data_IF_769791268734
#
_entry.id   IF_769791268734
#
_cell.length_a   1.000
_cell.length_b   1.000
_cell.length_c   1.000
_cell.angle_alpha   90.00
_cell.angle_beta   90.00
_cell.angle_gamma   90.00
#
_symmetry.space_group_name_H-M   'P 1'
#
loop_
_entity.id
_entity.type
_entity.pdbx_description
1 polymer ?
#
# COMPACT_ATOMS: atom_id res chain seq x y z
N UNK A 1 8.36 23.02 -17.05
CA UNK A 1 7.99 23.54 -15.48
C UNK A 1 7.62 24.85 -15.56
N UNK A 2 7.31 25.41 -14.45
CA UNK A 2 7.18 27.03 -13.95
C UNK A 2 6.99 26.93 -12.48
N UNK A 3 7.95 27.79 -12.16
CA UNK A 3 8.27 27.99 -10.72
C UNK A 3 7.63 29.55 -10.32
N UNK A 4 6.57 29.18 -9.11
CA UNK A 4 5.39 30.15 -9.10
C UNK A 4 5.67 30.27 -7.45
N UNK A 5 5.56 31.09 -7.15
CA UNK A 5 5.62 31.43 -5.26
C UNK A 5 4.48 32.46 -4.47
N UNK A 6 3.42 30.90 -3.90
CA UNK A 6 2.39 31.68 -3.62
C UNK A 6 2.29 31.17 -2.02
N UNK A 7 1.36 32.11 -0.97
CA UNK A 7 1.50 32.08 0.22
C UNK A 7 2.87 31.20 1.57
N UNK A 8 4.07 31.74 0.63
CA UNK A 8 4.94 30.60 1.51
C UNK A 8 5.50 29.61 1.02
N UNK A 9 4.60 29.29 0.08
CA UNK A 9 4.83 28.05 -1.16
C UNK A 9 5.68 28.63 -2.15
N UNK A 10 6.99 27.56 -2.81
CA UNK A 10 7.28 27.69 -4.22
C UNK A 10 6.89 26.74 -4.77
N UNK A 11 6.44 26.80 -5.63
CA UNK A 11 5.85 25.84 -6.16
C UNK A 11 6.61 25.23 -7.87
N UNK A 12 7.17 24.57 -7.95
CA UNK A 12 7.42 23.89 -9.50
C UNK A 12 6.59 23.52 -10.06
N UNK A 13 5.72 23.64 -10.58
CA UNK A 13 4.29 23.30 -11.75
C UNK A 13 4.59 23.38 -13.26
N UNK A 14 3.61 22.47 -13.86
CA UNK A 14 3.58 22.53 -15.07
C UNK A 14 2.46 23.71 -15.88
N UNK A 15 1.46 24.03 -14.85
CA UNK A 15 0.64 24.85 -15.21
C UNK A 15 -0.14 25.16 -14.05
N UNK A 16 0.10 26.78 -13.70
CA UNK A 16 -0.30 27.36 -12.20
C UNK A 16 -1.79 27.29 -12.26
N UNK A 17 -2.49 27.50 -13.10
CA UNK A 17 -4.03 27.17 -13.32
C UNK A 17 -4.75 25.84 -12.15
N UNK A 18 -3.82 25.03 -11.68
CA UNK A 18 -4.03 23.34 -11.29
C UNK A 18 -3.92 23.81 -9.70
N UNK A 19 -3.43 24.57 -9.58
CA UNK A 19 -3.65 25.55 -8.11
C UNK A 19 -4.77 25.76 -7.56
N UNK A 20 -5.78 26.64 -8.73
CA UNK A 20 -6.83 27.30 -8.31
C UNK A 20 -7.86 25.75 -8.39
N UNK A 21 -8.76 26.23 -7.62
CA UNK A 21 -8.81 27.46 -6.52
C UNK A 21 -8.59 26.77 -4.67
N UNK A 22 -8.33 25.70 -4.77
CA UNK A 22 -8.09 24.96 -4.00
C UNK A 22 -6.89 25.52 -2.80
N UNK A 23 -5.94 25.91 -3.68
CA UNK A 23 -4.21 25.79 -2.64
C UNK A 23 -4.45 27.43 -1.77
N UNK A 24 -5.32 28.09 -2.01
CA UNK A 24 -5.34 29.47 -1.05
C UNK A 24 -5.92 29.04 -0.01
N UNK A 25 -7.13 27.41 -0.11
CA UNK A 25 -7.62 27.09 1.68
C UNK A 25 -7.52 25.74 1.45
N UNK A 26 -6.14 25.17 1.23
CA UNK A 26 -5.67 23.87 1.23
C UNK A 26 -5.64 22.88 2.99
N UNK A 27 -5.55 24.13 3.82
CA UNK A 27 -5.97 23.91 5.29
C UNK A 27 -7.58 23.06 5.11
N UNK A 28 -8.78 24.24 4.37
CA UNK A 28 -9.85 23.55 5.19
C UNK A 28 -10.47 22.44 3.90
N UNK A 29 -9.03 22.21 2.71
CA UNK A 29 -9.05 21.35 1.75
C UNK A 29 -8.79 19.78 2.05
N UNK A 30 -7.51 19.79 2.95
CA UNK A 30 -6.98 19.08 3.56
C UNK A 30 -7.41 18.57 4.89
N UNK A 31 -8.39 18.79 5.60
CA UNK A 31 -9.56 18.47 6.82
C UNK A 31 -10.48 18.02 6.09
N UNK A 32 -10.96 18.74 5.20
CA UNK A 32 -12.41 18.04 4.72
C UNK A 32 -12.54 16.30 4.24
N UNK A 33 -11.15 16.72 3.15
CA UNK A 33 -11.00 15.69 1.52
C UNK A 33 -9.56 15.01 2.38
N UNK A 34 -9.27 14.77 3.12
CA UNK A 34 -8.38 13.51 3.33
C UNK A 34 -8.93 12.14 2.37
N UNK A 35 -7.97 11.23 2.00
CA UNK A 35 -7.99 10.16 1.67
C UNK A 35 -7.08 8.89 2.52
N UNK A 36 -5.94 9.12 2.88
CA UNK A 36 -5.31 9.02 3.77
C UNK A 36 -3.97 9.73 4.48
N UNK A 37 -4.29 9.49 6.03
CA UNK A 37 -3.24 9.94 7.36
C UNK A 37 -2.18 9.18 7.59
N UNK A 38 -1.26 9.61 7.51
CA UNK A 38 -0.21 9.05 8.78
C UNK A 38 0.61 10.50 9.80
N UNK A 39 1.51 9.66 10.45
CA UNK A 39 2.40 10.80 11.14
C UNK A 39 2.95 12.01 10.27
N UNK A 40 3.20 12.12 9.35
CA UNK A 40 3.84 12.57 8.53
C UNK A 40 3.58 13.34 7.04
N UNK A 41 2.79 12.39 6.68
CA UNK A 41 2.23 12.81 5.71
C UNK A 41 0.69 12.74 5.48
N UNK A 42 0.04 13.69 4.84
CA UNK A 42 -1.28 13.41 4.57
C UNK A 42 -1.65 13.63 2.86
N UNK A 43 -2.90 12.85 1.83
CA UNK A 43 -3.22 12.83 1.01
C UNK A 43 -4.91 12.85 1.36
N UNK A 44 -5.00 14.58 0.63
CA UNK A 44 -6.51 14.51 0.19
C UNK A 44 -6.64 15.07 -1.31
N UNK A 45 -8.21 14.30 -1.53
CA UNK A 45 -8.33 15.20 -2.71
C UNK A 45 -9.01 16.30 -2.85
N UNK A 46 -8.01 16.91 -4.34
CA UNK A 46 -8.56 18.02 -5.13
C UNK A 46 -9.11 18.18 -6.35
N UNK A 47 -9.69 19.08 -6.33
CA UNK A 47 -9.99 19.43 -7.85
C UNK A 47 -9.90 21.28 -8.44
N UNK A 48 -8.86 21.21 -9.41
CA UNK A 48 -8.79 22.74 -10.34
C UNK A 48 -10.18 23.33 -10.55
N UNK A 49 -9.78 25.01 -11.40
CA UNK A 49 -10.81 25.62 -11.69
C UNK A 49 -10.82 24.83 -13.25
N UNK A 50 -11.06 23.62 -13.99
CA UNK A 50 -11.06 23.16 -14.93
C UNK A 50 -12.16 21.67 -14.64
N UNK A 51 -12.26 21.73 -13.06
CA UNK A 51 -12.90 20.43 -13.20
C UNK A 51 -12.12 18.87 -12.75
N UNK A 52 -10.69 19.26 -13.16
CA UNK A 52 -9.52 17.92 -13.15
C UNK A 52 -9.81 17.78 -11.81
N UNK A 53 -9.28 16.81 -11.50
CA UNK A 53 -9.17 16.03 -10.26
C UNK A 53 -7.52 15.46 -9.68
N UNK A 54 -7.36 16.11 -8.80
CA UNK A 54 -6.07 15.53 -8.00
C UNK A 54 -5.67 15.32 -6.70
N UNK A 55 -4.70 14.20 -6.52
CA UNK A 55 -4.19 14.35 -5.06
C UNK A 55 -2.99 14.86 -4.91
N UNK A 56 -3.28 15.39 -3.73
CA UNK A 56 -2.60 16.26 -2.87
C UNK A 56 -1.29 15.95 -1.55
N UNK A 57 -0.09 15.09 -2.07
CA UNK A 57 0.29 14.65 -1.06
C UNK A 57 1.20 15.63 -0.10
N UNK A 58 0.62 16.13 1.18
CA UNK A 58 1.62 16.85 1.87
C UNK A 58 2.68 16.07 3.07
N UNK A 59 3.48 16.91 2.65
CA UNK A 59 4.52 16.04 3.90
C UNK A 59 5.10 16.95 4.77
N UNK A 60 4.92 16.76 6.16
CA UNK A 60 5.39 17.44 7.17
C UNK A 60 6.03 16.49 8.11
N UNK A 61 7.52 16.65 8.56
CA UNK A 61 8.14 16.65 9.15
C UNK A 61 7.78 16.49 10.28
N UNK A 62 8.01 15.22 11.28
CA UNK A 62 7.30 15.66 12.35
C UNK A 62 9.01 15.63 14.10
N UNK A 63 9.70 14.61 13.03
CA UNK A 63 11.35 14.61 14.07
C UNK A 63 12.23 15.66 14.11
N UNK A 64 13.02 15.84 14.47
CA UNK A 64 14.51 16.54 14.25
C UNK A 64 14.95 15.88 13.52
N UNK A 65 15.69 14.77 13.25
CA UNK A 65 16.12 14.10 12.16
C UNK A 65 15.58 13.92 10.22
N UNK A 66 13.79 14.06 10.77
CA UNK A 66 13.51 14.42 9.55
C UNK A 66 13.17 15.68 9.14
N UNK A 67 12.84 16.54 9.80
CA UNK A 67 13.29 18.31 9.48
C UNK A 67 14.80 18.15 9.36
N UNK A 68 15.84 18.04 9.79
CA UNK A 68 16.84 17.94 8.86
C UNK A 68 17.66 17.47 7.62
N UNK A 69 16.96 16.17 7.37
CA UNK A 69 16.74 14.93 6.23
C UNK A 69 15.64 16.39 5.30
N UNK A 70 14.72 16.66 5.35
CA UNK A 70 13.94 17.40 4.63
C UNK A 70 14.26 19.04 3.90
N UNK A 71 14.87 19.42 5.16
CA UNK A 71 16.09 20.68 4.61
C UNK A 71 16.90 20.13 3.72
N UNK A 72 17.84 19.03 3.32
CA UNK A 72 18.62 18.92 2.49
C UNK A 72 18.08 18.47 1.36
N UNK A 73 16.92 17.64 1.25
CA UNK A 73 16.53 16.84 0.70
C UNK A 73 14.70 16.79 0.19
N UNK A 74 14.48 16.98 -1.04
CA UNK A 74 12.88 16.96 -0.83
C UNK A 74 11.85 15.66 -1.06
N UNK A 75 11.43 15.25 -0.09
CA UNK A 75 10.86 13.68 -0.62
C UNK A 75 9.67 13.94 -1.82
N UNK A 76 8.47 15.20 -2.01
CA UNK A 76 7.78 15.45 -3.05
C UNK A 76 8.55 15.55 -4.30
N UNK A 77 9.92 16.30 -4.05
CA UNK A 77 10.63 16.30 -5.74
C UNK A 77 11.40 15.25 -5.74
N UNK A 78 11.83 14.04 -5.30
CA UNK A 78 12.48 13.31 -5.43
C UNK A 78 11.39 12.49 -5.96
N UNK A 79 9.88 12.24 -5.68
CA UNK A 79 9.23 11.51 -6.30
C UNK A 79 8.19 12.19 -7.57
N UNK A 80 8.42 13.11 -7.75
CA UNK A 80 8.26 14.40 -9.08
C UNK A 80 9.18 14.04 -10.11
N UNK A 81 10.46 13.87 -9.87
CA UNK A 81 12.01 13.39 -10.68
C UNK A 81 11.66 12.22 -11.13
N UNK A 82 11.32 10.98 -10.18
CA UNK A 82 11.53 10.03 -10.56
C UNK A 82 10.15 9.61 -11.60
N UNK A 83 8.85 9.99 -10.95
CA UNK A 83 7.61 9.94 -12.07
C UNK A 83 7.82 10.54 -13.60
N UNK A 84 8.66 12.04 -13.86
CA UNK A 84 8.76 12.08 -14.53
C UNK A 84 10.22 11.25 -15.23
N UNK A 85 10.88 10.61 -15.04
CA UNK A 85 11.62 9.63 -15.51
C UNK A 85 11.24 8.70 -16.03
N UNK A 86 10.16 7.93 -14.67
CA UNK A 86 8.96 6.74 -15.92
C UNK A 86 8.67 7.16 -16.99
N UNK A 87 8.22 8.21 -17.12
CA UNK A 87 7.32 8.65 -17.70
C UNK A 87 8.12 9.06 -19.32
N UNK A 88 9.41 9.92 -19.15
CA UNK A 88 10.30 9.30 -20.48
C UNK A 88 10.75 7.94 -20.80
N UNK A 89 10.75 6.53 -19.85
CA UNK A 89 11.08 5.59 -20.68
C UNK A 89 9.40 4.76 -20.83
N UNK A 90 8.66 5.58 -20.85
CA UNK A 90 7.14 4.88 -21.19
C UNK A 90 6.79 4.00 -20.56
N UNK A 91 6.98 4.37 -18.90
CA UNK A 91 6.86 3.01 -18.38
C UNK A 91 5.36 3.52 -17.33
N UNK A 92 4.28 2.84 -17.60
CA UNK A 92 2.99 3.06 -16.91
C UNK A 92 3.05 3.91 -15.29
N UNK A 93 3.12 5.11 -15.33
CA UNK A 93 3.10 5.70 -13.64
C UNK A 93 2.05 6.58 -13.38
N UNK A 94 1.82 6.86 -12.31
CA UNK A 94 1.06 8.62 -11.96
C UNK A 94 1.35 9.98 -12.46
N UNK A 95 0.71 10.13 -13.16
CA UNK A 95 1.56 11.82 -13.62
C UNK A 95 1.52 12.74 -12.31
N UNK A 96 2.28 13.16 -12.15
CA UNK A 96 2.67 14.72 -11.17
C UNK A 96 3.19 15.66 -12.04
N UNK A 97 2.10 16.54 -12.08
CA UNK A 97 1.82 17.98 -12.48
C UNK A 97 2.91 18.85 -11.69
N UNK A 98 3.13 19.05 -10.54
CA UNK A 98 4.46 19.52 -9.91
C UNK A 98 4.57 19.29 -8.40
N UNK A 99 5.27 19.72 -7.82
CA UNK A 99 5.57 19.87 -6.97
C UNK A 99 5.91 21.26 -5.73
N UNK A 100 5.56 21.00 -4.17
CA UNK A 100 6.26 22.45 -3.94
C UNK A 100 7.05 21.91 -2.53
N UNK A 101 7.27 23.13 -1.83
CA UNK A 101 8.08 23.61 -0.51
C UNK A 101 7.95 24.72 0.29
N UNK A 102 7.82 24.48 1.43
CA UNK A 102 7.75 25.72 2.02
C UNK A 102 8.62 25.10 3.42
N UNK A 103 9.62 25.94 3.52
CA UNK A 103 10.82 25.64 4.72
C UNK A 103 10.97 23.80 4.96
N UNK A 104 10.63 23.13 5.57
CA UNK A 104 10.78 22.03 5.62
C UNK A 104 9.42 21.14 5.49
N UNK A 105 8.51 21.46 4.73
CA UNK A 105 7.33 20.85 4.56
C UNK A 105 6.87 20.88 2.88
N UNK A 106 6.83 19.53 2.34
CA UNK A 106 6.77 19.75 1.06
C UNK A 106 5.41 18.75 0.57
N UNK A 107 4.77 19.43 -0.74
CA UNK A 107 4.05 19.34 -1.37
C UNK A 107 4.16 18.84 -2.51
N UNK A 108 3.33 17.19 -2.99
CA UNK A 108 3.42 16.79 -4.11
C UNK A 108 1.70 16.81 -5.16
N UNK A 109 2.05 17.38 -6.09
CA UNK A 109 0.42 16.78 -6.77
C UNK A 109 0.56 15.98 -7.89
N UNK A 110 -0.66 14.94 -8.16
CA UNK A 110 -0.40 13.82 -8.64
C UNK A 110 -1.92 14.21 -9.34
N UNK A 111 -2.28 13.34 -10.35
CA UNK A 111 -3.59 13.58 -10.97
C UNK A 111 -3.75 12.63 -10.77
N UNK A 112 -5.33 12.50 -10.37
CA UNK A 112 -6.36 11.09 -10.43
C UNK A 112 -6.28 10.31 -12.02
N UNK A 113 -5.94 9.13 -11.49
CA UNK A 113 -6.23 8.11 -12.98
C UNK A 113 -7.79 7.99 -12.33
N UNK A 114 -8.65 7.98 -13.46
CA UNK A 114 -9.91 7.39 -13.12
C UNK A 114 -10.60 5.51 -12.77
N UNK A 115 -11.43 5.49 -12.14
CA UNK A 115 -11.69 3.87 -12.04
C UNK A 115 -10.69 3.17 -11.92
N UNK A 116 -9.44 3.93 -10.75
CA UNK A 116 -8.31 2.54 -10.52
C UNK A 116 -8.29 2.67 -9.02
N UNK A 117 -8.29 1.43 -8.30
CA UNK A 117 -7.79 0.93 -6.82
C UNK A 117 -6.65 0.23 -6.75
N UNK A 118 -6.05 0.28 -5.47
CA UNK A 118 -4.41 -0.25 -4.91
C UNK A 118 -4.62 -1.97 -5.70
N UNK A 119 -3.30 -2.18 -6.46
CA UNK A 119 -3.51 -3.67 -6.73
C UNK A 119 -3.94 -4.61 -5.67
N UNK A 120 -3.31 -4.32 -4.14
CA UNK A 120 -3.92 -5.21 -3.41
C UNK A 120 -5.05 -5.48 -3.04
N UNK A 121 -5.82 -4.29 -3.46
CA UNK A 121 -7.34 -4.21 -3.00
C UNK A 121 -8.21 -4.93 -4.21
N UNK A 122 -7.52 -4.73 -5.71
CA UNK A 122 -7.72 -5.27 -6.54
C UNK A 122 -7.75 -7.05 -6.58
N UNK A 123 -6.74 -7.49 -6.13
CA UNK A 123 -6.10 -9.27 -6.10
C UNK A 123 -7.35 -9.62 -5.18
N UNK A 124 -7.31 -9.07 -4.03
CA UNK A 124 -8.08 -9.30 -3.09
C UNK A 124 -10.39 -9.81 -3.03
N UNK A 125 -10.19 -7.92 -3.56
CA UNK A 125 -11.90 -8.29 -4.01
C UNK A 125 -12.09 -9.08 -5.09
N UNK A 126 -11.30 -9.24 -6.29
CA UNK A 126 -11.96 -9.36 -7.59
C UNK A 126 -10.98 -10.23 -8.14
N UNK A 127 -9.52 -10.79 -8.45
CA UNK A 127 -8.62 -10.98 -9.38
C UNK A 127 -8.68 -12.63 -8.39
N UNK A 128 -8.63 -12.82 -7.14
CA UNK A 128 -8.18 -14.01 -6.66
C UNK A 128 -9.20 -14.91 -6.59
N UNK A 129 -10.50 -14.34 -7.02
CA UNK A 129 -12.11 -14.82 -7.10
C UNK A 129 -12.28 -15.67 -8.06
N UNK A 130 -11.37 -15.13 -8.86
CA UNK A 130 -11.72 -15.72 -10.89
C UNK A 130 -10.46 -15.95 -11.47
N UNK A 131 -10.34 -17.37 -12.03
CA UNK A 131 -9.31 -17.92 -12.58
C UNK A 131 -8.93 -17.26 -13.58
N UNK A 132 -9.90 -16.86 -14.56
CA UNK A 132 -9.36 -15.93 -15.21
C UNK A 132 -9.04 -14.32 -15.28
N UNK A 133 -9.22 -13.54 -14.60
CA UNK A 133 -9.14 -12.31 -14.09
C UNK A 133 -7.80 -12.54 -13.34
N UNK A 134 -7.35 -13.61 -12.44
CA UNK A 134 -6.26 -14.48 -11.78
C UNK A 134 -5.07 -14.03 -12.88
N UNK A 135 -5.25 -14.67 -13.97
CA UNK A 135 -4.44 -14.70 -15.08
C UNK A 135 -3.59 -13.54 -15.68
N UNK A 136 -5.10 -12.82 -15.77
CA UNK A 136 -5.00 -11.48 -16.68
C UNK A 136 -3.89 -10.32 -15.34
N UNK A 137 -4.31 -10.73 -14.08
CA UNK A 137 -3.84 -9.33 -13.21
C UNK A 137 -2.17 -10.00 -13.11
N UNK A 138 -2.09 -10.80 -12.95
CA UNK A 138 -0.58 -11.88 -13.06
C UNK A 138 0.17 -11.45 -14.26
N UNK A 139 -0.66 -11.50 -15.74
CA UNK A 139 0.05 -11.27 -16.68
C UNK A 139 0.03 -9.57 -17.02
N UNK A 140 -0.36 -8.77 -16.51
CA UNK A 140 -0.30 -7.32 -16.64
C UNK A 140 0.53 -7.07 -15.61
N UNK A 141 0.71 -7.40 -13.85
CA UNK A 141 1.89 -7.15 -13.67
C UNK A 141 3.35 -7.18 -13.86
N UNK A 142 3.44 -8.88 -14.20
CA UNK A 142 4.84 -9.15 -15.23
C UNK A 142 5.22 -8.57 -16.23
N UNK A 143 3.83 -8.25 -17.28
CA UNK A 143 4.58 -6.77 -18.23
C UNK A 143 5.13 -5.51 -17.68
N UNK A 144 4.20 -5.27 -16.66
CA UNK A 144 4.91 -3.65 -16.09
C UNK A 144 6.48 -3.89 -15.13
N UNK A 145 6.48 -5.23 -14.43
CA UNK A 145 7.97 -5.64 -14.21
C UNK A 145 9.12 -5.63 -14.83
N UNK A 146 8.53 -6.42 -16.07
CA UNK A 146 9.90 -6.26 -17.40
C UNK A 146 9.88 -5.17 -18.41
N UNK A 147 8.74 -4.61 -18.35
CA UNK A 147 9.25 -2.98 -18.85
C UNK A 147 10.45 -2.13 -17.75
N UNK A 148 10.38 -2.44 -16.51
CA UNK A 148 11.02 -1.64 -15.65
C UNK A 148 12.45 -2.02 -15.82
N UNK A 149 12.55 -3.72 -15.62
CA UNK A 149 13.71 -3.81 -16.13
C UNK A 149 14.28 -4.12 -17.59
N UNK A 150 13.66 -3.98 -18.08
CA UNK A 150 14.17 -3.90 -19.58
C UNK A 150 14.45 -2.77 -20.04
N UNK A 151 14.06 -1.36 -19.25
CA UNK A 151 14.35 0.10 -19.57
C UNK A 151 15.31 -0.08 -18.14
N UNK A 152 16.13 -0.34 -18.04
CA UNK A 152 17.30 -0.50 -16.85
C UNK A 152 16.99 0.64 -16.22
N UNK A 153 15.95 0.53 -15.47
CA UNK A 153 15.40 1.28 -14.18
C UNK A 153 15.11 0.64 -12.92
N UNK A 154 15.59 1.06 -11.95
CA UNK A 154 15.28 0.79 -10.46
C UNK A 154 14.37 1.51 -9.39
N UNK A 155 13.22 0.73 -8.89
CA UNK A 155 12.30 1.01 -8.43
C UNK A 155 12.70 0.51 -7.16
N UNK A 156 13.42 1.25 -6.03
CA UNK A 156 13.26 0.67 -5.05
C UNK A 156 12.42 -0.04 -3.81
N UNK A 157 10.97 0.63 -3.88
CA UNK A 157 10.10 0.54 -3.34
C UNK A 157 8.69 0.00 -3.93
N UNK A 158 9.02 -1.07 -5.04
CA UNK A 158 8.16 -1.61 -5.98
C UNK A 158 7.24 -2.64 -4.92
N UNK A 159 5.99 -2.49 -4.64
CA UNK A 159 4.84 -3.29 -4.01
C UNK A 159 3.69 -3.43 -4.61
N UNK A 160 2.81 -3.96 -4.39
CA UNK A 160 1.28 -3.58 -4.59
C UNK A 160 0.46 -3.20 -3.88
N UNK A 161 0.74 -2.43 -2.96
CA UNK A 161 0.44 -1.14 -2.20
C UNK A 161 1.03 0.32 -3.13
N UNK A 162 1.97 0.06 -3.62
CA UNK A 162 2.85 1.26 -4.24
C UNK A 162 1.82 0.60 -5.91
N UNK A 163 0.95 0.24 -6.45
CA UNK A 163 0.61 0.19 -7.65
C UNK A 163 -0.74 0.19 -7.64
N UNK A 164 -1.34 0.63 -8.91
CA UNK A 164 -2.98 1.09 -9.32
C UNK A 164 -3.54 0.10 -10.22
N UNK A 165 -4.39 -0.25 -9.96
CA UNK A 165 -4.92 -1.49 -11.38
C UNK A 165 -6.43 -0.52 -11.85
N UNK A 166 -6.20 -0.38 -13.12
CA UNK A 166 -7.87 -0.61 -13.37
C UNK A 166 -8.94 -1.30 -12.83
N UNK A 167 -10.12 -0.94 -12.57
CA UNK A 167 -11.28 -1.95 -11.89
C UNK A 167 -11.41 -2.94 -13.48
N UNK A 168 -11.15 -2.81 -14.34
CA UNK A 168 -11.57 -3.77 -15.63
C UNK A 168 -10.03 -4.97 -15.32
N UNK A 169 -9.19 -4.22 -14.88
CA UNK A 169 -7.83 -4.96 -15.20
C UNK A 169 -7.00 -5.09 -15.82
N UNK A 170 -7.62 -3.66 -16.99
CA UNK A 170 -6.96 -3.95 -18.40
C UNK A 170 -5.17 -3.10 -18.14
N UNK A 171 -5.34 -2.52 -17.06
CA UNK A 171 -3.87 -2.00 -16.87
C UNK A 171 -3.40 -0.96 -15.43
N UNK A 172 -1.99 -1.55 -15.63
CA UNK A 172 -1.47 -1.28 -13.85
C UNK A 172 -0.82 0.32 -14.56
N UNK A 173 -0.44 1.02 -12.72
CA UNK A 173 0.48 2.07 -13.14
C UNK A 173 1.44 1.91 -11.34
N UNK A 174 2.34 2.70 -11.76
CA UNK A 174 3.46 3.07 -10.65
C UNK A 174 3.12 4.28 -9.75
N UNK A 175 2.71 3.86 -8.50
CA UNK A 175 2.15 4.96 -7.57
C UNK A 175 3.41 5.42 -6.87
N UNK A 176 3.78 6.31 -6.31
CA UNK A 176 5.07 6.81 -5.67
C UNK A 176 6.01 6.36 -5.61
N UNK A 177 7.15 6.64 -6.57
CA UNK A 177 8.13 5.98 -7.25
C UNK A 177 8.94 7.36 -6.70
N UNK A 178 9.54 6.19 -5.46
CA UNK A 178 10.83 7.22 -4.60
C UNK A 178 11.99 7.33 -5.18
N UNK A 179 12.70 7.70 -5.57
CA UNK A 179 14.13 8.08 -5.66
C UNK A 179 14.27 6.54 -6.40
N UNK A 180 13.22 6.08 -7.78
CA UNK A 180 14.02 6.23 -9.38
C UNK A 180 15.15 6.22 -9.47
N UNK A 181 15.98 4.97 -10.63
CA UNK A 181 17.16 5.90 -11.22
C UNK A 181 17.10 4.69 -12.13
N UNK A 182 17.86 5.67 -13.81
CA UNK A 182 17.76 4.93 -14.48
C UNK A 182 19.88 4.59 -14.54
N UNK A 183 19.53 3.18 -15.08
CA UNK A 183 21.20 2.99 -15.25
C UNK A 183 21.62 2.86 -16.65
N UNK A 184 22.90 3.11 -17.06
CA UNK A 184 23.45 2.93 -18.51
C UNK A 184 23.53 2.10 -18.86
N UNK A 185 23.89 1.09 -18.16
CA UNK A 185 23.88 -0.42 -18.35
C UNK A 185 22.79 -1.37 -18.00
N UNK A 186 22.72 -2.56 -18.37
CA UNK A 186 21.44 -3.81 -17.88
C UNK A 186 21.86 -4.00 -16.21
N UNK A 187 20.39 -3.97 -15.72
CA UNK A 187 20.39 -4.00 -14.30
C UNK A 187 21.08 -5.70 -13.53
N UNK A 188 21.99 -5.51 -12.66
CA UNK A 188 22.50 -6.84 -12.16
C UNK A 188 21.38 -7.84 -11.53
N UNK A 189 21.48 -8.99 -11.26
CA UNK A 189 21.33 -10.02 -10.53
C UNK A 189 19.74 -9.23 -9.61
N UNK A 190 20.89 -8.58 -8.68
CA UNK A 190 20.94 -7.87 -7.24
C UNK A 190 19.59 -6.70 -6.93
N UNK A 191 19.99 -6.15 -8.35
CA UNK A 191 19.08 -5.46 -8.89
C UNK A 191 17.44 -5.31 -9.22
N UNK A 192 17.02 -6.84 -9.92
CA UNK A 192 16.35 -7.30 -10.67
C UNK A 192 15.41 -7.67 -9.56
N UNK A 193 15.91 -8.41 -8.08
CA UNK A 193 16.19 -8.74 -7.28
C UNK A 193 14.15 -8.53 -6.49
N UNK A 194 14.54 -6.83 -6.62
CA UNK A 194 13.21 -6.20 -5.47
C UNK A 194 11.89 -6.44 -6.43
N UNK A 195 11.72 -6.21 -8.15
CA UNK A 195 10.71 -6.45 -9.18
C UNK A 195 10.48 -8.03 -8.45
N UNK A 196 10.35 -8.78 -7.86
CA UNK A 196 9.63 -9.66 -7.54
C UNK A 196 8.71 -9.36 -6.29
N UNK A 197 9.02 -8.62 -5.43
CA UNK A 197 8.39 -8.37 -4.14
C UNK A 197 6.82 -7.98 -4.49
N UNK A 198 6.21 -7.60 -5.87
CA UNK A 198 4.94 -7.75 -5.62
C UNK A 198 4.28 -8.43 -5.87
N UNK A 199 4.87 -9.91 -6.65
CA UNK A 199 4.73 -11.25 -6.40
C UNK A 199 4.91 -11.95 -5.47
N UNK A 200 5.45 -12.10 -4.67
CA UNK A 200 5.80 -12.20 -2.91
C UNK A 200 5.05 -11.93 -1.96
N UNK A 201 4.34 -10.75 -2.55
CA UNK A 201 3.22 -10.29 -2.11
C UNK A 201 1.58 -11.39 -2.05
N UNK A 202 1.81 -12.24 -2.99
CA UNK A 202 0.52 -12.80 -3.69
C UNK A 202 1.01 -14.17 -3.14
N UNK A 203 1.90 -14.51 -2.22
CA UNK A 203 2.07 -15.79 -1.22
C UNK A 203 1.20 -16.44 -0.84
N UNK A 204 0.46 -17.66 -0.90
CA UNK A 204 -0.40 -18.27 -0.10
C UNK A 204 -1.65 -18.61 -1.42
N UNK A 205 -1.61 -17.52 -2.01
CA UNK A 205 -2.75 -17.87 -3.22
C UNK A 205 -1.89 -18.25 -4.12
N UNK A 206 -1.20 -17.90 -4.72
CA UNK A 206 -0.42 -18.43 -5.96
C UNK A 206 1.11 -19.70 -5.46
N UNK A 207 1.01 -20.26 -5.95
CA UNK A 207 2.10 -21.35 -6.10
C UNK A 207 3.37 -20.36 -6.48
N UNK A 208 4.87 -20.45 -6.30
CA UNK A 208 6.10 -20.13 -6.65
C UNK A 208 6.61 -20.64 -8.04
N UNK A 209 5.91 -21.75 -8.51
CA UNK A 209 5.29 -22.30 -9.85
C UNK A 209 5.03 -21.89 -10.54
N UNK A 210 3.51 -21.97 -10.42
CA UNK A 210 2.58 -20.61 -10.89
C UNK A 210 3.02 -19.72 -11.66
N UNK A 211 3.79 -18.60 -10.73
CA UNK A 211 4.21 -17.51 -10.32
C UNK A 211 5.23 -17.46 -11.35
N UNK A 212 6.52 -18.75 -11.56
CA UNK A 212 7.38 -18.41 -12.07
C UNK A 212 6.94 -18.73 -13.77
N UNK A 213 5.84 -19.35 -14.11
CA UNK A 213 5.26 -19.57 -15.65
C UNK A 213 4.96 -18.04 -16.21
N UNK A 214 4.10 -17.39 -15.49
CA UNK A 214 4.08 -16.40 -16.04
C UNK A 214 5.02 -14.90 -15.90
N UNK A 215 5.83 -15.20 -14.67
CA UNK A 215 6.91 -14.34 -15.03
C UNK A 215 8.30 -14.93 -16.35
N UNK A 216 8.07 -16.09 -16.42
CA UNK A 216 9.03 -16.37 -17.77
C UNK A 216 8.37 -16.11 -19.22
N UNK A 217 7.01 -16.63 -19.12
CA UNK A 217 6.37 -15.80 -19.98
C UNK A 217 6.65 -13.86 -20.51
N UNK A 218 6.46 -13.50 -19.47
CA UNK A 218 7.08 -12.10 -19.47
C UNK A 218 8.03 -11.83 -20.17
N UNK A 219 8.94 -12.61 -20.23
CA UNK A 219 10.19 -12.27 -20.29
C UNK A 219 10.90 -11.69 -18.92
N UNK A 220 10.62 -11.85 -17.71
CA UNK A 220 11.53 -11.44 -16.78
C UNK A 220 12.60 -12.09 -16.55
N UNK A 221 12.71 -13.34 -16.71
CA UNK A 221 14.02 -14.68 -16.96
C UNK A 221 14.52 -14.59 -18.49
N UNK A 222 15.78 -13.69 -18.41
CA UNK A 222 16.65 -14.40 -19.71
C UNK A 222 17.43 -15.48 -19.51
N UNK A 223 16.78 -16.79 -19.71
CA UNK A 223 17.37 -17.92 -19.58
C UNK A 223 18.55 -18.36 -18.60
N UNK A 224 18.81 -18.50 -17.27
CA UNK A 224 19.25 -19.46 -16.71
C UNK A 224 19.07 -19.73 -15.28
N UNK A 225 18.04 -18.42 -14.99
CA UNK A 225 17.97 -18.74 -12.84
C UNK A 225 16.75 -19.47 -12.67
N UNK A 226 15.90 -20.55 -12.15
CA UNK A 226 15.08 -20.69 -11.93
C UNK A 226 14.18 -20.04 -10.75
N UNK A 227 13.21 -19.70 -11.59
CA UNK A 227 12.77 -18.08 -10.95
C UNK A 227 11.47 -18.72 -9.67
N UNK A 228 11.71 -20.15 -9.72
CA UNK A 228 10.42 -20.69 -8.82
C UNK A 228 11.56 -21.20 -7.70
N UNK A 229 12.90 -21.01 -7.47
CA UNK A 229 13.69 -21.32 -6.38
C UNK A 229 14.39 -20.13 -5.86
N UNK A 230 14.38 -18.87 -6.59
CA UNK A 230 14.75 -17.95 -6.38
C UNK A 230 13.41 -17.16 -5.67
N UNK A 231 11.72 -17.51 -5.87
CA UNK A 231 10.50 -17.01 -5.19
C UNK A 231 10.69 -17.44 -4.01
N UNK A 232 10.73 -19.03 -3.93
CA UNK A 232 11.02 -20.21 -2.33
C UNK A 232 12.04 -19.83 -1.61
N UNK A 233 13.20 -19.51 -2.22
CA UNK A 233 14.14 -18.39 -1.13
C UNK A 233 13.69 -16.86 -0.61
N UNK A 234 13.09 -16.14 -1.19
CA UNK A 234 13.17 -14.88 -1.09
C UNK A 234 11.66 -15.02 0.06
N UNK A 235 11.03 -16.34 -0.03
CA UNK A 235 9.55 -15.96 0.85
C UNK A 235 9.95 -16.66 2.19
N UNK A 236 10.75 -17.43 1.81
CA UNK A 236 11.17 -18.02 3.43
C UNK A 236 12.46 -17.08 3.65
N UNK A 237 13.20 -16.35 3.07
CA UNK A 237 14.03 -15.10 3.86
C UNK A 237 12.81 -13.78 4.79
N UNK A 238 11.52 -13.76 3.86
CA UNK A 238 10.87 -13.08 3.89
C UNK A 238 9.87 -13.53 5.11
N UNK A 239 9.30 -14.54 5.08
CA UNK A 239 8.92 -15.39 6.82
C UNK A 239 9.87 -15.49 7.52
N UNK A 240 11.02 -15.41 7.81
CA UNK A 240 12.01 -15.90 8.71
C UNK A 240 12.43 -13.87 9.28
N UNK A 241 12.27 -12.95 8.53
CA UNK A 241 12.53 -12.04 8.50
C UNK A 241 11.57 -11.44 9.73
N UNK A 242 10.33 -11.71 9.06
CA UNK A 242 8.69 -11.72 9.68
C UNK A 242 9.20 -12.16 11.38
N UNK A 243 9.17 -13.51 11.68
CA UNK A 243 9.14 -13.98 12.42
C UNK A 243 9.97 -13.94 13.66
N UNK A 244 11.42 -13.50 13.26
CA UNK A 244 12.27 -13.25 14.19
C UNK A 244 12.88 -11.75 14.10
N UNK A 245 12.60 -11.48 13.30
CA UNK A 245 12.84 -9.40 13.23
C UNK A 245 11.85 -8.56 13.35
N UNK A 246 10.64 -8.63 12.40
CA UNK A 246 9.91 -6.91 13.16
C UNK A 246 8.79 -7.81 13.80
N UNK A 247 7.83 -9.25 14.11
CA UNK A 247 6.73 -9.63 14.48
C UNK A 247 7.14 -9.04 16.17
N UNK A 248 8.03 -9.07 16.83
CA UNK A 248 8.14 -8.80 18.23
C UNK A 248 7.69 -7.77 18.80
N UNK A 249 8.12 -6.39 18.10
CA UNK A 249 8.23 -5.11 18.05
C UNK A 249 6.87 -4.98 17.14
N UNK A 250 6.07 -5.28 16.10
CA UNK A 250 4.72 -5.71 15.49
C UNK A 250 3.82 -6.04 16.48
N UNK A 251 3.71 -7.19 17.00
CA UNK A 251 2.70 -7.25 18.58
C UNK A 251 3.23 -6.87 19.28
N UNK A 252 4.00 -5.86 20.00
CA UNK A 252 3.95 -4.82 21.14
C UNK A 252 2.91 -3.75 19.96
N UNK A 253 3.25 -3.24 19.00
CA UNK A 253 2.41 -2.35 18.69
C UNK A 253 0.42 -2.66 18.13
N UNK A 254 0.39 -3.85 18.54
CA UNK A 254 -0.88 -4.20 18.36
C UNK A 254 -1.33 -4.23 19.30
N UNK A 255 -0.89 -4.59 20.69
CA UNK A 255 -1.49 -4.61 21.94
C UNK A 255 -1.78 -2.82 22.44
N UNK A 256 -0.71 -1.99 22.03
CA UNK A 256 -0.83 -0.74 22.62
C UNK A 256 -1.45 0.01 21.53
N UNK A 257 -2.47 -0.33 20.41
CA UNK A 257 -3.06 0.97 20.15
C UNK A 257 -2.49 1.47 18.83
N UNK A 258 -1.14 1.06 18.72
CA UNK A 258 -0.25 1.75 18.01
C UNK A 258 -0.60 1.51 16.30
N UNK A 259 -1.17 -0.11 16.33
CA UNK A 259 -1.52 -0.68 15.05
C UNK A 259 -2.41 0.03 14.05
N UNK A 260 -2.97 2.00 13.68
CA UNK A 260 -4.23 1.78 13.53
C UNK A 260 -4.45 1.60 11.44
N UNK A 261 -3.36 0.93 11.14
CA UNK A 261 -3.32 0.76 10.03
C UNK A 261 -4.22 -0.76 9.50
N UNK A 262 -4.04 -1.58 10.74
CA UNK A 262 -4.32 -2.90 10.84
C UNK A 262 -5.63 -2.84 11.71
N UNK A 263 -6.29 -1.95 13.05
CA UNK A 263 -7.29 -2.19 13.11
C UNK A 263 -7.91 -1.05 13.60
N UNK A 264 -8.85 -0.33 13.84
CA UNK A 264 -9.07 0.86 14.79
C UNK A 264 -10.25 0.80 16.09
N UNK A 265 -9.69 1.45 16.82
CA UNK A 265 -10.56 1.46 18.16
C UNK A 265 -11.72 2.49 18.26
N UNK A 266 -13.25 1.49 18.86
CA UNK A 266 -14.19 2.51 19.21
C UNK A 266 -14.07 2.04 20.39
N UNK A 267 -14.24 2.79 21.20
CA UNK A 267 -14.54 3.10 22.42
C UNK A 267 -16.07 3.59 22.79
N UNK A 268 -16.65 2.77 23.67
CA UNK A 268 -18.02 2.86 24.23
C UNK A 268 -18.08 2.73 25.59
N UNK A 269 -19.37 3.60 26.49
CA UNK A 269 -19.12 3.86 28.18
C UNK A 269 -18.76 2.79 28.54
N UNK A 270 -18.51 1.12 28.59
CA UNK A 270 -18.62 0.03 29.37
C UNK A 270 -17.49 -1.04 28.31
N UNK A 271 -16.98 -0.33 27.01
CA UNK A 271 -16.09 -1.62 26.48
C UNK A 271 -15.01 -0.82 25.65
N UNK A 272 -14.21 -1.37 25.40
CA UNK A 272 -13.34 -1.15 24.04
C UNK A 272 -13.52 -2.34 22.80
N UNK A 273 -14.23 -1.94 21.68
CA UNK A 273 -13.91 -2.66 20.42
C UNK A 273 -12.93 -2.20 20.04
N UNK A 274 -12.17 -3.39 19.07
CA UNK A 274 -11.43 -3.11 18.34
C UNK A 274 -11.61 -3.51 16.94
N UNK A 275 -11.95 -3.10 16.19
CA UNK A 275 -12.33 -3.59 14.79
C UNK A 275 -11.01 -3.38 13.74
N UNK A 276 -11.21 -4.80 13.01
CA UNK A 276 -9.86 -5.19 12.19
C UNK A 276 -10.17 -4.33 10.91
N UNK A 277 -9.09 -4.10 9.95
CA UNK A 277 -9.32 -3.18 8.73
C UNK A 277 -8.86 -4.21 7.51
N UNK A 278 -9.24 -4.22 6.82
CA UNK A 278 -8.81 -5.00 5.37
C UNK A 278 -7.57 -4.81 5.34
N UNK A 279 -6.98 -6.10 4.70
CA UNK A 279 -5.46 -5.99 4.74
C UNK A 279 -4.74 -4.57 3.27
N UNK A 280 -5.54 -4.05 2.85
CA UNK A 280 -5.30 -3.22 2.13
C UNK A 280 -5.66 -2.00 3.22
N UNK A 281 -5.55 -2.06 4.36
CA UNK A 281 -5.94 -0.61 5.32
C UNK A 281 -7.21 -0.12 5.04
N UNK A 282 -8.74 -0.31 4.24
CA UNK A 282 -9.33 0.13 4.65
C UNK A 282 -10.31 -0.66 5.58
N UNK A 283 -11.17 0.71 6.53
CA UNK A 283 -12.12 0.11 7.14
C UNK A 283 -13.15 -0.52 7.29
N UNK A 284 -13.19 -1.43 7.98
CA UNK A 284 -14.32 -2.50 7.43
C UNK A 284 -15.62 -1.93 8.20
N UNK A 285 -17.06 -2.71 8.40
CA UNK A 285 -18.09 -2.07 9.23
C UNK A 285 -17.81 -2.94 10.69
N UNK A 286 -18.78 -2.33 11.25
CA UNK A 286 -18.39 -2.73 12.58
C UNK A 286 -19.24 -4.39 12.07
N UNK A 287 -18.91 -5.61 12.98
CA UNK A 287 -19.53 -6.82 12.70
C UNK A 287 -20.53 -6.89 13.11
N UNK A 288 -21.44 -7.87 12.88
CA UNK A 288 -22.67 -7.96 13.45
C UNK A 288 -23.12 -9.58 12.84
N UNK A 289 -24.36 -9.96 13.57
CA UNK A 289 -24.58 -11.30 13.36
C UNK A 289 -25.38 -11.69 12.23
N UNK A 290 -24.74 -10.79 11.15
CA UNK A 290 -25.46 -11.04 9.68
C UNK A 290 -24.23 -11.75 8.95
N UNK A 291 -22.71 -11.15 9.63
CA UNK A 291 -21.48 -11.65 8.95
C UNK A 291 -20.62 -11.84 9.57
N UNK A 292 -20.65 -12.61 11.54
CA UNK A 292 -19.75 -12.87 12.30
C UNK A 292 -20.54 -14.05 13.46
N UNK A 293 -19.89 -14.41 13.96
CA UNK A 293 -19.95 -15.17 15.25
C UNK A 293 -19.50 -14.54 16.15
N UNK A 294 -19.75 -14.43 17.54
CA UNK A 294 -19.27 -14.29 19.14
C UNK A 294 -19.02 -15.17 19.63
N UNK A 295 -17.88 -14.82 20.21
CA UNK A 295 -17.19 -16.26 20.99
C UNK A 295 -16.73 -15.84 22.24
N UNK A 296 -17.06 -16.40 23.68
CA UNK A 296 -16.23 -15.71 24.86
C UNK A 296 -15.07 -16.07 25.17
N UNK A 297 -13.59 -15.18 25.41
CA UNK A 297 -12.73 -15.52 25.87
C UNK A 297 -12.36 -15.16 27.56
N UNK A 298 -11.31 -15.47 27.72
CA UNK A 298 -10.49 -15.21 28.83
C UNK A 298 -9.33 -14.34 28.43
N UNK A 299 -9.23 -13.42 29.68
CA UNK A 299 -8.20 -12.05 28.93
C UNK A 299 -7.17 -12.61 27.86
N UNK A 300 -6.14 -13.19 28.14
CA UNK A 300 -4.87 -14.42 27.99
C UNK A 300 -5.56 -14.64 26.74
N UNK A 301 -6.41 -15.34 26.55
CA UNK A 301 -6.55 -16.30 25.45
C UNK A 301 -7.38 -15.22 24.35
N UNK A 302 -8.26 -14.41 24.41
CA UNK A 302 -8.49 -13.47 23.32
C UNK A 302 -7.64 -12.12 22.44
N UNK A 303 -6.25 -12.51 23.72
CA UNK A 303 -5.34 -11.48 23.16
C UNK A 303 -4.33 -12.58 22.02
N UNK A 304 -4.25 -13.62 22.65
CA UNK A 304 -3.53 -14.37 22.00
C UNK A 304 -4.11 -14.86 20.61
N UNK A 305 -5.94 -15.12 20.17
CA UNK A 305 -6.04 -15.30 19.52
C UNK A 305 -6.35 -14.14 18.47
N UNK A 306 -6.40 -13.12 18.69
CA UNK A 306 -6.49 -11.76 17.98
C UNK A 306 -5.26 -11.47 17.69
N UNK A 307 -4.20 -11.70 18.42
CA UNK A 307 -2.59 -11.55 17.55
C UNK A 307 -1.66 -12.51 16.82
N UNK A 308 -2.21 -13.67 16.98
CA UNK A 308 -1.75 -14.93 16.57
C UNK A 308 -2.73 -14.47 14.88
N UNK A 309 -3.60 -14.01 15.12
CA UNK A 309 -4.77 -13.57 13.48
C UNK A 309 -3.96 -12.84 12.75
N UNK A 310 -2.60 -11.67 13.17
CA UNK A 310 -2.66 -10.74 12.74
C UNK A 310 -0.96 -11.72 12.46
N UNK A 311 -0.21 -12.46 12.71
CA UNK A 311 1.01 -13.10 12.51
C UNK A 311 0.84 -13.79 11.40
N UNK A 312 -0.41 -14.58 11.38
CA UNK A 312 -0.86 -15.41 10.56
C UNK A 312 -1.03 -14.95 8.97
N UNK A 313 -1.87 -13.19 9.27
CA UNK A 313 -2.08 -12.67 7.65
C UNK A 313 -0.99 -12.01 7.16
N UNK A 314 0.14 -11.54 7.84
CA UNK A 314 1.08 -11.24 7.81
C UNK A 314 2.66 -12.35 6.93
N UNK A 315 2.47 -13.51 7.44
CA UNK A 315 3.03 -15.05 7.04
C UNK A 315 2.17 -15.71 5.89
N UNK A 316 0.38 -14.74 5.40
CA UNK A 316 -0.26 -15.50 4.56
C UNK A 316 -0.37 -17.18 4.91
N UNK A 317 -0.17 -17.49 6.21
CA UNK A 317 -0.87 -18.50 6.86
C UNK A 317 -2.54 -18.76 6.59
N UNK A 318 -2.60 -19.75 6.75
CA UNK A 318 -4.47 -20.36 6.82
C UNK A 318 -4.64 -20.21 8.19
N UNK A 319 -5.67 -19.23 8.68
CA UNK A 319 -6.47 -19.13 9.42
C UNK A 319 -8.01 -19.85 9.77
N UNK A 320 -8.08 -20.68 10.76
CA UNK A 320 -9.37 -21.52 10.69
C UNK A 320 -10.55 -20.40 10.91
N UNK A 321 -10.51 -19.59 12.31
CA UNK A 321 -11.67 -18.70 12.41
C UNK A 321 -10.74 -17.48 12.24
N UNK A 322 -11.26 -16.27 11.30
CA UNK A 322 -10.74 -15.66 11.38
C UNK A 322 -11.70 -14.11 12.20
N UNK A 323 -10.75 -13.66 13.05
CA UNK A 323 -11.35 -12.50 14.12
C UNK A 323 -11.44 -11.04 12.94
N UNK A 324 -12.80 -10.64 13.75
CA UNK A 324 -12.93 -9.61 12.31
C UNK A 324 -12.85 -8.45 13.65
N UNK A 325 -13.27 -8.65 15.21
CA UNK A 325 -13.07 -7.94 16.45
C UNK A 325 -12.72 -8.11 17.37
N UNK A 326 -12.25 -7.41 18.40
CA UNK A 326 -12.52 -7.66 19.79
C UNK A 326 -12.67 -7.12 20.57
N UNK A 327 -14.10 -7.04 21.65
CA UNK A 327 -14.49 -6.76 22.18
C UNK A 327 -14.08 -6.36 24.14
N UNK A 328 -13.60 -5.83 24.37
CA UNK A 328 -13.07 -5.72 25.94
C UNK A 328 -14.13 -5.46 27.05
N UNK A 329 -14.92 -5.93 27.71
CA UNK A 329 -15.40 -5.06 29.02
C UNK A 329 -15.13 -4.68 29.69
N UNK A 330 -14.98 -3.62 30.99
CA UNK A 330 -14.31 -3.26 31.77
C UNK A 330 -14.78 -4.32 33.39
N UNK A 331 -15.99 -5.57 33.28
CA UNK A 331 -15.89 -6.30 34.13
C UNK A 331 -14.67 -7.77 33.34
N UNK A 332 -13.98 -7.73 32.48
CA UNK A 332 -12.89 -8.81 32.13
C UNK A 332 -13.20 -9.81 31.46
N UNK A 333 -14.70 -9.61 31.02
CA UNK A 333 -15.56 -10.18 30.01
C UNK A 333 -14.39 -9.50 28.62
N UNK A 334 -14.09 -10.64 27.50
CA UNK A 334 -13.54 -10.55 26.23
C UNK A 334 -15.04 -11.57 25.37
N UNK A 335 -15.31 -10.83 24.31
CA UNK A 335 -15.94 -11.22 23.19
C UNK A 335 -15.16 -11.01 21.79
N UNK A 336 -14.56 -11.82 21.16
CA UNK A 336 -14.37 -11.96 19.80
C UNK A 336 -15.14 -12.61 19.09
N UNK A 337 -15.22 -11.88 17.82
CA UNK A 337 -16.50 -11.87 16.74
C UNK A 337 -15.67 -12.61 15.65
N UNK A 338 -15.90 -13.88 14.82
CA UNK A 338 -15.33 -14.52 14.05
C UNK A 338 -15.78 -14.34 12.48
N UNK A 339 -14.99 -14.09 11.16
CA UNK A 339 -16.01 -14.00 10.01
C UNK A 339 -16.91 -15.18 9.84
N UNK A 340 -17.95 -14.95 8.99
CA UNK A 340 -18.85 -16.24 8.79
C UNK A 340 -18.85 -16.55 7.39
N UNK A 341 -18.13 -15.17 6.51
CA UNK A 341 -18.82 -14.99 5.26
C UNK A 341 -17.37 -15.11 4.29
N UNK A 342 -17.22 -15.15 2.65
CA UNK A 342 -16.33 -15.84 2.54
C UNK A 342 -15.27 -14.08 2.08
N UNK A 343 -16.00 -13.50 2.20
CA UNK A 343 -15.61 -11.77 1.71
C UNK A 343 -14.89 -11.20 2.66
N UNK A 344 -15.14 -10.97 3.75
CA UNK A 344 -15.07 -10.68 4.87
C UNK A 344 -13.15 -11.44 5.30
N UNK A 345 -13.49 -12.94 5.06
CA UNK A 345 -12.17 -13.52 4.89
C UNK A 345 -11.04 -13.20 4.13
N UNK A 346 -11.36 -12.35 2.86
CA UNK A 346 -10.08 -12.18 1.52
C UNK A 346 -10.41 -11.08 2.07
N UNK A 347 -11.20 -10.18 2.47
CA UNK A 347 -10.62 -8.72 2.90
C UNK A 347 -9.72 -8.62 4.06
N UNK A 348 -9.46 -10.14 4.87
CA UNK A 348 -8.54 -9.66 6.36
C UNK A 348 -7.00 -10.46 5.53
N UNK A 349 -7.49 -10.84 4.13
CA UNK A 349 -6.00 -11.38 3.15
C UNK A 349 -5.79 -12.56 3.67
N UNK A 350 -7.16 -13.76 4.28
CA UNK A 350 -6.91 -14.98 4.08
C UNK A 350 -7.41 -16.05 3.22
N UNK A 351 -6.67 -16.86 2.42
CA UNK A 351 -7.51 -18.05 1.50
C UNK A 351 -8.36 -19.32 2.44
N UNK A 352 -9.01 -19.27 2.58
CA UNK A 352 -9.53 -20.88 2.68
C UNK A 352 -9.63 -22.09 2.11
#
# INVERSE_FOLDING_TARGET
>A
MKNVSIDDWDWCIDDESRLDPWFRIYHEVEEKFTVKSDDTTQVFRVQDSRQRNYFVKHISPNSIREHLIAFFSSKAKNIFESSQLLHAEGIPCVICPGWAKNGTDSMLLSQEIPDTVPALEYWFRTAAQDSARHREFVSVLADLTANCTTSSIIIPQISLDNILVRKDGSAMFILNPLDAEKKDDSLSEDERLPYLNPFIELRGEISPEDMSIDLHESGFSGNSIDVAELLHERIDALEEEIENGSWPDYAAHVLEGEAGALYRTVTTPNSILRVRNTIWRTALPEPDDSNSTPEDFHDEEAEEVWIDSFKAQLLRYHCAKVPLSWEQFEDGRNIVRFATNYDDILACGFNQ
#
